data_IF_617380229261
#
_entry.id   IF_617380229261
#
_cell.length_a   1.000
_cell.length_b   1.000
_cell.length_c   1.000
_cell.angle_alpha   90.00
_cell.angle_beta   90.00
_cell.angle_gamma   90.00
#
_symmetry.space_group_name_H-M   'P 1'
#
loop_
_entity.id
_entity.type
_entity.pdbx_description
1 polymer ?
#
# COMPACT_ATOMS: atom_id res chain seq x y z
N UNK A 1 -31.17 -46.44 11.19
CA UNK A 1 -31.98 -47.33 12.06
C UNK A 1 -32.62 -47.95 10.73
N UNK A 2 -32.76 -49.13 10.37
CA UNK A 2 -34.24 -49.48 9.83
C UNK A 2 -34.92 -48.73 8.29
N UNK A 3 -35.05 -48.98 7.09
CA UNK A 3 -35.44 -50.21 6.60
C UNK A 3 -36.56 -50.30 6.37
N UNK A 4 -37.08 -49.76 4.57
CA UNK A 4 -37.86 -50.65 4.05
C UNK A 4 -38.22 -49.76 2.83
N UNK A 5 -38.42 -50.53 1.35
CA UNK A 5 -39.19 -51.51 0.71
C UNK A 5 -39.73 -50.99 -0.55
N UNK A 6 -40.33 -50.80 -1.50
CA UNK A 6 -40.36 -52.03 -2.53
C UNK A 6 -40.24 -51.38 -3.55
N UNK A 7 -39.86 -53.14 -4.47
CA UNK A 7 -40.18 -52.61 -5.86
C UNK A 7 -41.59 -53.69 -6.56
N UNK A 8 -41.87 -54.25 -7.49
CA UNK A 8 -41.11 -54.27 -8.94
C UNK A 8 -42.11 -54.42 -9.72
N UNK A 9 -42.27 -55.36 -10.82
CA UNK A 9 -43.22 -55.72 -12.05
C UNK A 9 -42.97 -55.00 -13.04
N UNK A 10 -43.22 -55.48 -14.77
CA UNK A 10 -42.97 -56.75 -15.45
C UNK A 10 -42.25 -56.43 -16.48
N UNK A 11 -41.09 -56.91 -16.75
CA UNK A 11 -41.26 -58.28 -17.72
C UNK A 11 -42.00 -58.40 -19.30
N UNK A 12 -41.46 -58.18 -20.33
CA UNK A 12 -41.61 -59.63 -21.34
C UNK A 12 -40.27 -60.30 -21.74
N UNK A 13 -40.04 -61.48 -22.10
CA UNK A 13 -39.16 -62.47 -22.18
C UNK A 13 -39.35 -63.63 -23.73
N UNK A 14 -38.58 -63.51 -24.33
CA UNK A 14 -38.34 -65.18 -25.13
C UNK A 14 -37.07 -64.96 -26.43
N UNK A 15 -36.76 -65.99 -27.03
CA UNK A 15 -36.19 -67.22 -26.97
C UNK A 15 -35.31 -67.60 -27.76
N UNK A 16 -34.47 -68.61 -28.01
CA UNK A 16 -33.65 -69.46 -28.47
C UNK A 16 -32.36 -68.58 -28.85
N UNK A 17 -30.89 -69.19 -28.73
CA UNK A 17 -30.48 -70.41 -28.13
C UNK A 17 -30.49 -71.37 -29.35
N UNK A 18 -29.50 -72.13 -29.71
CA UNK A 18 -28.34 -73.08 -28.62
C UNK A 18 -26.81 -72.80 -30.14
N UNK A 19 -25.97 -72.84 -29.29
CA UNK A 19 -24.52 -73.89 -29.64
C UNK A 19 -22.88 -73.03 -29.27
N UNK A 20 -22.63 -74.19 -28.21
CA UNK A 20 -21.38 -73.65 -27.87
C UNK A 20 -20.47 -75.09 -28.51
N UNK A 21 -19.16 -75.34 -28.69
CA UNK A 21 -17.95 -76.39 -28.84
C UNK A 21 -17.45 -75.97 -28.47
N UNK A 22 -16.20 -76.03 -27.86
CA UNK A 22 -14.91 -75.80 -27.05
C UNK A 22 -14.50 -76.91 -28.32
N UNK A 23 -12.80 -76.85 -27.93
CA UNK A 23 -11.64 -77.48 -28.66
C UNK A 23 -10.72 -77.20 -29.58
N UNK A 24 -9.68 -76.66 -30.08
CA UNK A 24 -8.91 -77.10 -29.00
C UNK A 24 -7.36 -75.68 -28.62
N UNK A 25 -6.80 -76.20 -27.27
CA UNK A 25 -5.42 -75.13 -26.96
C UNK A 25 -4.24 -76.30 -27.75
N UNK A 26 -3.59 -75.60 -28.47
CA UNK A 26 -1.66 -76.57 -29.00
C UNK A 26 -1.26 -75.29 -28.79
N UNK A 27 0.07 -75.95 -28.56
CA UNK A 27 1.21 -74.51 -28.46
C UNK A 27 2.15 -74.42 -29.13
N UNK A 28 3.23 -73.23 -28.52
CA UNK A 28 4.65 -72.92 -28.80
C UNK A 28 4.85 -73.41 -30.46
N UNK A 29 5.42 -72.15 -31.18
CA UNK A 29 6.44 -71.80 -31.97
C UNK A 29 7.03 -72.26 -32.95
N UNK A 30 8.04 -72.13 -34.11
CA UNK A 30 8.67 -71.14 -34.41
C UNK A 30 8.89 -70.71 -36.01
N UNK A 31 9.09 -69.06 -36.17
CA UNK A 31 9.91 -69.38 -37.28
C UNK A 31 9.41 -68.73 -38.42
N UNK A 32 9.84 -67.55 -38.78
CA UNK A 32 10.67 -66.84 -39.90
C UNK A 32 9.98 -66.69 -41.57
N UNK A 33 10.43 -65.65 -41.96
CA UNK A 33 10.66 -64.98 -43.63
C UNK A 33 9.37 -64.83 -44.70
N UNK A 34 9.17 -63.50 -44.52
CA UNK A 34 9.42 -62.35 -45.78
C UNK A 34 9.47 -62.93 -47.11
N UNK A 35 9.09 -61.85 -47.53
CA UNK A 35 8.89 -61.32 -48.73
C UNK A 35 8.56 -60.13 -48.48
N UNK A 36 9.96 -58.66 -49.02
CA UNK A 36 10.04 -57.64 -48.91
C UNK A 36 9.16 -56.78 -50.37
N UNK A 37 8.68 -55.81 -49.82
CA UNK A 37 8.22 -54.98 -50.76
C UNK A 37 8.97 -53.61 -52.00
N UNK A 38 8.39 -52.89 -52.76
CA UNK A 38 9.66 -52.29 -53.73
C UNK A 38 10.08 -50.63 -53.38
N UNK A 39 10.13 -50.17 -51.98
CA UNK A 39 10.13 -49.07 -51.11
C UNK A 39 8.88 -47.72 -51.36
N UNK A 40 7.56 -48.35 -51.64
CA UNK A 40 6.44 -47.38 -51.76
C UNK A 40 5.81 -47.99 -50.58
N UNK A 41 4.62 -47.36 -49.98
CA UNK A 41 3.67 -47.48 -49.10
C UNK A 41 2.37 -47.94 -49.68
N UNK A 42 1.47 -49.46 -49.78
CA UNK A 42 0.55 -49.94 -50.33
C UNK A 42 -0.57 -49.63 -49.15
N UNK A 43 -1.79 -49.74 -49.78
CA UNK A 43 -2.85 -49.72 -48.75
C UNK A 43 -2.78 -51.22 -48.02
N UNK A 44 -2.42 -50.43 -46.71
CA UNK A 44 -2.51 -52.36 -46.13
C UNK A 44 -1.19 -52.20 -44.63
N UNK A 45 -0.15 -51.28 -45.20
CA UNK A 45 1.08 -51.24 -44.48
C UNK A 45 1.36 -50.12 -43.54
N UNK A 46 1.60 -50.29 -42.31
CA UNK A 46 1.80 -49.11 -41.54
C UNK A 46 3.25 -48.62 -41.75
N UNK A 47 4.46 -49.22 -42.14
CA UNK A 47 5.65 -48.26 -42.22
C UNK A 47 6.32 -49.48 -43.14
N UNK A 48 7.06 -48.85 -44.07
CA UNK A 48 8.39 -50.19 -44.71
C UNK A 48 9.90 -49.84 -43.96
N UNK A 49 10.03 -51.36 -43.45
CA UNK A 49 11.43 -51.42 -42.96
C UNK A 49 12.23 -52.41 -43.70
N UNK A 50 12.80 -52.13 -44.72
CA UNK A 50 13.92 -52.56 -45.87
C UNK A 50 15.54 -52.32 -44.93
N UNK A 51 16.22 -53.13 -44.86
CA UNK A 51 17.54 -52.66 -44.61
C UNK A 51 19.00 -53.25 -45.81
N UNK A 52 18.77 -51.97 -46.65
CA UNK A 52 19.32 -52.54 -47.97
C UNK A 52 19.66 -51.11 -48.42
N UNK A 53 20.69 -50.17 -47.76
CA UNK A 53 21.65 -49.36 -48.70
C UNK A 53 22.69 -49.37 -47.81
N UNK A 54 23.87 -49.62 -48.63
CA UNK A 54 25.20 -49.96 -48.71
C UNK A 54 26.17 -48.55 -48.32
N UNK A 55 26.31 -47.63 -47.48
CA UNK A 55 27.29 -46.32 -47.12
C UNK A 55 26.57 -45.84 -45.90
N UNK A 56 27.85 -45.72 -44.31
CA UNK A 56 27.46 -45.02 -43.49
C UNK A 56 27.55 -43.52 -43.64
N UNK A 57 26.71 -42.65 -43.79
CA UNK A 57 27.42 -41.32 -43.64
C UNK A 57 27.34 -40.42 -45.06
N UNK A 58 26.27 -40.09 -45.48
CA UNK A 58 25.91 -38.45 -46.03
C UNK A 58 24.55 -38.00 -46.37
N UNK A 59 24.32 -37.01 -45.66
CA UNK A 59 22.67 -36.28 -46.40
C UNK A 59 23.33 -35.27 -47.30
N UNK A 60 22.92 -36.01 -48.67
CA UNK A 60 22.83 -35.05 -49.75
C UNK A 60 22.08 -34.10 -50.20
N UNK A 61 22.40 -32.94 -49.95
CA UNK A 61 21.47 -31.93 -50.54
C UNK A 61 20.01 -32.17 -49.04
N UNK A 62 20.10 -30.91 -48.73
CA UNK A 62 20.18 -29.56 -48.49
C UNK A 62 20.32 -28.39 -47.30
N UNK A 63 20.56 -27.59 -47.50
CA UNK A 63 21.34 -26.79 -46.70
C UNK A 63 20.96 -26.57 -45.32
N UNK A 64 21.71 -26.35 -44.34
CA UNK A 64 21.19 -26.07 -42.90
C UNK A 64 19.94 -25.38 -42.39
N UNK A 65 19.12 -26.08 -41.62
CA UNK A 65 17.93 -26.11 -41.06
C UNK A 65 16.89 -26.77 -41.97
N UNK A 66 16.79 -27.91 -42.19
CA UNK A 66 15.79 -28.87 -43.15
C UNK A 66 15.21 -29.97 -42.25
N UNK A 67 14.19 -28.85 -41.67
CA UNK A 67 12.77 -30.15 -40.85
C UNK A 67 12.56 -31.14 -40.76
N UNK A 68 12.67 -32.28 -40.19
CA UNK A 68 11.97 -33.45 -40.36
C UNK A 68 10.82 -33.46 -40.81
N UNK A 69 10.49 -34.30 -42.04
CA UNK A 69 9.38 -34.12 -42.84
C UNK A 69 8.53 -35.54 -42.28
N UNK A 70 7.37 -35.61 -41.78
CA UNK A 70 7.09 -36.76 -40.83
C UNK A 70 6.26 -37.56 -42.10
N UNK A 71 5.97 -37.59 -43.45
CA UNK A 71 6.01 -38.43 -44.33
C UNK A 71 7.08 -39.24 -44.47
N UNK A 72 8.31 -39.25 -44.28
CA UNK A 72 9.69 -39.83 -44.98
C UNK A 72 10.05 -40.69 -43.42
N UNK A 73 9.84 -41.19 -42.99
CA UNK A 73 9.53 -42.26 -41.62
C UNK A 73 11.13 -43.44 -42.13
N UNK A 74 12.36 -43.07 -42.15
CA UNK A 74 13.52 -43.72 -42.09
C UNK A 74 13.65 -44.07 -40.64
N UNK A 75 14.04 -45.28 -40.41
CA UNK A 75 14.26 -46.04 -39.16
C UNK A 75 15.88 -45.59 -38.75
N UNK A 76 16.18 -44.30 -38.84
CA UNK A 76 17.59 -44.01 -39.05
C UNK A 76 17.69 -42.08 -38.71
N UNK A 77 16.51 -41.56 -38.76
CA UNK A 77 16.40 -40.08 -38.53
C UNK A 77 16.50 -40.30 -37.07
N UNK A 78 16.99 -40.43 -35.76
CA UNK A 78 17.62 -39.91 -34.65
C UNK A 78 17.79 -38.53 -35.41
N UNK A 79 17.49 -37.80 -34.41
CA UNK A 79 17.85 -36.44 -34.50
C UNK A 79 19.33 -36.65 -33.97
N UNK A 80 20.17 -36.19 -34.42
CA UNK A 80 21.53 -36.44 -33.36
C UNK A 80 21.72 -35.18 -32.74
N UNK A 81 21.21 -35.11 -31.83
CA UNK A 81 21.08 -34.17 -30.66
C UNK A 81 22.28 -33.42 -30.39
N UNK A 82 22.98 -32.79 -30.93
CA UNK A 82 24.28 -31.84 -30.96
C UNK A 82 24.23 -30.87 -29.75
N UNK A 83 25.24 -30.88 -28.99
CA UNK A 83 25.44 -29.54 -27.76
C UNK A 83 24.93 -28.46 -28.30
N UNK A 84 23.86 -28.15 -28.70
CA UNK A 84 23.28 -27.16 -29.15
C UNK A 84 22.06 -26.49 -28.58
N UNK A 85 21.89 -25.41 -28.28
CA UNK A 85 21.10 -24.66 -27.44
C UNK A 85 20.13 -24.23 -28.51
N UNK A 86 18.90 -24.66 -28.35
CA UNK A 86 17.41 -24.16 -29.78
C UNK A 86 17.55 -25.40 -30.34
N UNK A 87 17.31 -26.83 -30.14
CA UNK A 87 17.34 -27.35 -30.94
C UNK A 87 16.27 -28.62 -30.86
N UNK A 88 15.32 -28.46 -30.07
CA UNK A 88 14.42 -28.90 -29.25
C UNK A 88 14.91 -30.47 -28.15
N UNK A 89 16.53 -30.80 -28.60
CA UNK A 89 17.15 -31.73 -27.22
C UNK A 89 17.94 -31.38 -26.26
N UNK A 90 16.95 -31.31 -25.14
CA UNK A 90 17.93 -31.15 -24.11
C UNK A 90 19.02 -32.39 -23.83
N UNK A 91 20.42 -31.84 -23.60
CA UNK A 91 21.63 -32.59 -23.73
C UNK A 91 23.04 -31.89 -23.04
N UNK A 92 23.74 -32.13 -22.70
CA UNK A 92 25.86 -31.79 -22.58
C UNK A 92 25.35 -30.97 -21.27
N UNK A 93 24.96 -29.71 -21.51
CA UNK A 93 24.98 -28.97 -20.27
C UNK A 93 23.39 -28.12 -20.53
N UNK A 94 22.42 -28.27 -20.94
CA UNK A 94 21.21 -27.48 -20.87
C UNK A 94 20.80 -27.77 -19.81
N UNK A 95 19.90 -26.75 -19.28
CA UNK A 95 18.63 -27.54 -18.37
C UNK A 95 17.23 -27.34 -18.69
N UNK A 96 17.51 -26.62 -19.98
CA UNK A 96 15.95 -26.70 -20.71
C UNK A 96 16.54 -26.70 -22.58
N UNK A 97 15.04 -27.23 -23.25
CA UNK A 97 14.94 -26.87 -24.58
C UNK A 97 14.04 -26.41 -25.11
N UNK A 98 13.57 -25.41 -25.43
CA UNK A 98 12.22 -25.57 -26.02
C UNK A 98 12.35 -24.82 -27.84
N UNK A 99 13.47 -25.46 -27.99
CA UNK A 99 13.85 -24.75 -29.67
C UNK A 99 13.78 -23.85 -30.28
N UNK A 100 13.03 -23.33 -30.84
CA UNK A 100 13.11 -21.92 -31.59
C UNK A 100 12.09 -20.98 -30.58
N UNK A 101 11.33 -21.58 -29.50
CA UNK A 101 10.73 -21.07 -28.42
C UNK A 101 11.31 -20.53 -27.00
N UNK A 102 13.01 -20.78 -27.35
CA UNK A 102 13.92 -20.27 -26.48
C UNK A 102 13.70 -18.57 -26.48
N UNK A 103 13.75 -18.23 -25.29
CA UNK A 103 13.52 -16.10 -25.59
C UNK A 103 13.78 -15.76 -23.73
N UNK A 104 14.86 -15.01 -23.82
CA UNK A 104 14.98 -14.12 -23.12
C UNK A 104 13.78 -12.64 -22.71
N UNK A 105 12.78 -13.03 -22.62
CA UNK A 105 11.72 -11.89 -23.19
C UNK A 105 10.05 -12.46 -22.64
N UNK A 106 10.56 -13.72 -22.42
CA UNK A 106 8.77 -14.79 -22.74
C UNK A 106 9.24 -15.45 -21.17
N UNK A 107 7.78 -15.24 -20.57
CA UNK A 107 7.49 -16.19 -19.34
C UNK A 107 7.54 -17.59 -19.02
N UNK A 108 8.65 -18.42 -18.49
CA UNK A 108 8.20 -19.72 -18.22
C UNK A 108 9.03 -20.19 -19.64
N UNK A 109 9.58 -19.40 -20.27
CA UNK A 109 10.19 -19.93 -21.59
C UNK A 109 11.62 -20.49 -21.02
N UNK A 110 12.30 -21.50 -22.12
CA UNK A 110 14.24 -21.92 -22.07
C UNK A 110 14.38 -20.66 -21.96
N UNK A 111 15.98 -19.94 -21.44
CA UNK A 111 16.70 -19.03 -22.04
C UNK A 111 17.68 -19.14 -22.53
N UNK A 112 17.82 -17.96 -23.80
CA UNK A 112 18.65 -18.51 -25.45
C UNK A 112 20.10 -19.18 -25.20
N UNK A 113 20.35 -19.43 -23.52
CA UNK A 113 21.49 -19.97 -23.03
C UNK A 113 21.40 -21.14 -22.59
N UNK A 114 20.59 -21.74 -22.97
CA UNK A 114 19.32 -23.50 -22.69
C UNK A 114 20.06 -23.21 -20.87
N UNK A 115 19.66 -22.38 -20.30
CA UNK A 115 19.83 -22.15 -18.77
C UNK A 115 17.92 -22.20 -18.36
N UNK A 116 17.33 -22.40 -17.51
CA UNK A 116 16.14 -22.37 -17.08
C UNK A 116 15.72 -21.02 -16.65
N UNK A 117 14.32 -20.71 -16.93
CA UNK A 117 13.89 -19.39 -16.30
C UNK A 117 14.38 -19.25 -14.79
N UNK A 118 14.51 -18.29 -14.30
CA UNK A 118 15.14 -18.29 -12.98
C UNK A 118 15.24 -16.85 -12.44
N UNK A 119 14.69 -16.29 -11.20
CA UNK A 119 15.32 -14.96 -10.21
C UNK A 119 16.36 -14.92 -10.52
N UNK A 120 16.34 -13.70 -11.41
CA UNK A 120 17.95 -12.75 -11.38
C UNK A 120 18.26 -12.92 -13.10
N UNK A 121 16.89 -12.98 -14.05
CA UNK A 121 17.36 -13.18 -15.36
C UNK A 121 16.72 -12.05 -16.32
N UNK A 122 16.24 -10.91 -15.35
CA UNK A 122 15.07 -10.05 -16.44
C UNK A 122 13.78 -10.23 -16.92
N UNK A 123 13.64 -11.19 -16.39
CA UNK A 123 11.97 -11.73 -16.34
C UNK A 123 11.50 -12.42 -15.84
N UNK A 124 10.83 -11.56 -15.22
CA UNK A 124 9.73 -12.41 -14.02
C UNK A 124 8.73 -13.52 -14.54
N UNK A 125 8.53 -14.71 -14.28
CA UNK A 125 8.71 -15.81 -14.69
C UNK A 125 7.37 -16.62 -13.68
N UNK A 126 6.75 -17.85 -13.86
CA UNK A 126 5.44 -18.57 -12.81
C UNK A 126 6.19 -18.58 -11.66
N UNK A 127 5.87 -17.52 -10.26
CA UNK A 127 6.20 -17.71 -8.78
C UNK A 127 6.95 -16.72 -8.53
N UNK A 128 7.39 -15.67 -9.39
CA UNK A 128 7.83 -14.61 -8.81
C UNK A 128 6.99 -13.47 -9.18
N UNK A 129 7.42 -12.47 -8.12
CA UNK A 129 6.76 -11.16 -8.47
C UNK A 129 7.10 -10.04 -9.02
N UNK A 130 8.82 -10.00 -9.31
CA UNK A 130 9.70 -8.98 -10.31
C UNK A 130 10.71 -10.05 -10.00
N UNK A 131 11.25 -9.18 -11.20
CA UNK A 131 12.57 -9.69 -11.69
C UNK A 131 13.44 -8.26 -12.70
N UNK A 132 14.63 -7.63 -11.90
CA UNK A 132 15.15 -6.81 -12.18
C UNK A 132 16.70 -7.39 -12.96
N UNK A 133 16.94 -8.20 -13.23
CA UNK A 133 17.89 -8.87 -13.45
C UNK A 133 19.19 -8.88 -12.76
N UNK A 134 20.38 -8.32 -13.00
CA UNK A 134 21.43 -8.37 -12.14
C UNK A 134 20.84 -7.39 -10.88
N UNK A 135 19.77 -6.37 -11.16
CA UNK A 135 19.86 -5.20 -10.48
C UNK A 135 18.94 -5.62 -9.17
N UNK A 136 18.16 -7.10 -9.17
CA UNK A 136 17.63 -7.24 -7.90
C UNK A 136 18.57 -6.83 -6.73
N UNK A 137 17.94 -6.44 -5.73
CA UNK A 137 19.15 -6.15 -4.44
C UNK A 137 18.27 -5.59 -3.17
N UNK A 138 18.38 -6.15 -2.22
CA UNK A 138 18.02 -6.15 -1.06
C UNK A 138 18.01 -4.65 0.13
N UNK A 139 18.78 -4.42 -0.40
CA UNK A 139 18.85 -2.74 -0.01
C UNK A 139 18.86 -1.50 -0.76
N UNK A 140 18.35 -1.89 -1.64
CA UNK A 140 18.41 -0.92 -3.19
C UNK A 140 16.87 -0.39 -3.61
N UNK A 141 16.39 0.79 -2.81
CA UNK A 141 15.19 1.53 -2.74
C UNK A 141 14.43 1.13 -4.36
N UNK A 142 13.34 0.80 -4.32
CA UNK A 142 12.59 0.14 -5.47
C UNK A 142 12.81 -0.97 -6.09
N UNK A 143 13.99 -1.54 -6.22
CA UNK A 143 14.81 -2.75 -6.48
C UNK A 143 13.58 -3.88 -5.96
N UNK A 144 13.75 -5.18 -7.01
CA UNK A 144 13.17 -6.46 -6.59
C UNK A 144 13.89 -6.97 -5.53
N UNK A 145 13.53 -7.75 -4.96
CA UNK A 145 14.95 -8.30 -3.64
C UNK A 145 15.35 -9.94 -4.54
N UNK A 146 16.82 -10.04 -4.00
CA UNK A 146 17.19 -10.89 -4.76
C UNK A 146 16.40 -12.52 -4.26
N UNK A 147 15.34 -12.53 -3.63
CA UNK A 147 14.67 -13.66 -4.00
C UNK A 147 13.30 -13.88 -4.97
N UNK A 148 13.21 -12.36 -5.81
CA UNK A 148 12.27 -12.03 -6.85
C UNK A 148 10.90 -12.29 -6.31
N UNK A 149 11.18 -11.24 -4.79
CA UNK A 149 9.66 -10.86 -4.20
C UNK A 149 9.49 -9.16 -4.34
N UNK A 150 8.46 -8.62 -4.57
CA UNK A 150 8.32 -7.08 -4.37
C UNK A 150 8.88 -6.82 -3.16
N UNK A 151 9.52 -5.21 -2.79
CA UNK A 151 10.12 -5.04 -1.88
C UNK A 151 8.71 -4.93 -0.60
N UNK A 152 9.31 -4.28 0.58
CA UNK A 152 8.38 -4.84 1.47
C UNK A 152 8.27 -3.79 2.87
N UNK A 153 7.00 -3.15 3.50
CA UNK A 153 7.26 -2.59 4.19
C UNK A 153 7.59 -3.78 5.48
N UNK A 154 8.58 -3.12 6.08
CA UNK A 154 9.03 -3.23 6.92
C UNK A 154 10.80 -4.29 7.41
N UNK A 155 11.25 -4.05 5.74
CA UNK A 155 13.04 -4.40 6.11
C UNK A 155 13.66 -3.48 6.10
N UNK A 156 13.68 -1.96 6.58
CA UNK A 156 14.41 -0.87 6.86
C UNK A 156 14.83 -0.34 5.01
N UNK A 157 14.36 -0.52 4.13
CA UNK A 157 14.36 0.28 3.02
C UNK A 157 13.11 1.19 2.55
N UNK A 158 12.97 2.10 2.15
CA UNK A 158 12.22 3.07 1.31
C UNK A 158 12.06 2.78 0.29
N UNK A 159 10.68 2.04 -0.08
CA UNK A 159 10.12 1.97 -1.64
C UNK A 159 9.34 3.34 -1.37
N UNK A 160 9.55 3.95 -2.74
CA UNK A 160 8.85 5.17 -2.62
C UNK A 160 7.68 4.66 -3.91
N UNK A 161 8.55 4.33 -4.71
CA UNK A 161 7.57 3.99 -5.85
C UNK A 161 5.75 2.95 -5.96
N UNK A 162 6.62 1.83 -4.55
CA UNK A 162 5.84 1.18 -3.70
C UNK A 162 5.26 1.62 -3.23
N UNK A 163 5.13 2.55 -3.08
CA UNK A 163 4.20 3.68 -1.87
C UNK A 163 4.12 3.71 -0.68
N UNK A 164 5.11 3.80 -0.11
CA UNK A 164 6.23 3.79 1.26
C UNK A 164 6.33 5.61 1.29
N UNK A 165 6.24 5.94 2.35
CA UNK A 165 7.09 7.07 2.81
C UNK A 165 8.01 6.91 4.33
N UNK A 166 8.07 6.03 4.67
CA UNK A 166 9.32 5.83 5.68
C UNK A 166 9.56 4.22 5.29
N UNK A 167 10.21 4.00 6.29
CA UNK A 167 10.53 2.88 6.80
C UNK A 167 11.41 2.09 8.24
N UNK A 168 11.47 2.15 9.24
CA UNK A 168 12.05 1.76 10.53
C UNK A 168 12.11 0.50 11.21
N UNK A 169 11.74 -0.95 9.87
CA UNK A 169 11.87 -2.31 9.96
C UNK A 169 10.79 -2.42 10.75
N UNK A 170 11.64 -3.55 12.15
CA UNK A 170 10.65 -3.89 13.35
C UNK A 170 10.08 -2.68 13.88
N UNK A 171 10.97 -1.60 13.90
CA UNK A 171 10.25 -0.79 14.84
C UNK A 171 8.95 0.43 14.22
N UNK A 172 8.48 -0.09 12.93
CA UNK A 172 7.14 0.37 12.61
C UNK A 172 6.03 -0.11 13.25
N UNK A 173 5.19 0.98 13.74
CA UNK A 173 4.21 0.59 14.83
C UNK A 173 2.95 1.67 14.23
N UNK A 174 1.60 1.13 15.24
CA UNK A 174 0.26 1.93 14.95
C UNK A 174 0.66 2.67 16.35
N UNK A 175 1.17 2.48 17.24
CA UNK A 175 1.59 2.83 19.21
C UNK A 175 1.35 4.15 18.94
N UNK A 176 0.66 4.69 19.88
CA UNK A 176 0.66 6.20 19.63
C UNK A 176 2.23 7.07 20.02
N UNK A 177 2.42 7.85 19.50
CA UNK A 177 4.15 8.51 18.98
C UNK A 177 4.82 8.04 17.99
N UNK A 178 4.41 6.77 16.91
CA UNK A 178 5.51 5.87 16.55
C UNK A 178 5.54 7.40 15.53
N UNK A 179 6.91 6.87 14.39
CA UNK A 179 7.50 7.74 13.20
C UNK A 179 6.79 7.25 11.72
N UNK A 180 6.39 6.21 12.02
CA UNK A 180 5.87 5.09 11.15
C UNK A 180 4.73 3.98 11.26
N UNK A 181 3.67 4.05 10.61
CA UNK A 181 2.94 3.20 10.30
C UNK A 181 3.28 1.72 10.32
N UNK A 182 2.35 0.62 10.66
CA UNK A 182 2.99 -1.04 9.83
C UNK A 182 2.73 -1.37 8.85
N UNK A 183 1.95 0.22 7.83
CA UNK A 183 1.61 0.24 6.94
C UNK A 183 2.66 1.32 5.66
N UNK A 184 3.53 1.45 6.64
CA UNK A 184 4.97 2.47 6.22
C UNK A 184 4.77 4.04 5.13
N UNK A 185 3.27 4.62 6.30
CA UNK A 185 3.12 5.90 5.55
C UNK A 185 3.40 6.58 6.88
N UNK A 186 3.55 7.72 6.96
CA UNK A 186 3.81 8.58 7.62
C UNK A 186 2.54 9.71 8.18
N UNK A 187 2.17 9.43 9.58
CA UNK A 187 1.15 9.64 9.98
C UNK A 187 0.82 11.12 10.14
N UNK A 188 -0.48 11.45 9.99
CA UNK A 188 -1.08 12.54 9.62
C UNK A 188 -2.55 13.25 9.58
N UNK A 189 -2.55 14.53 10.55
CA UNK A 189 -3.55 14.63 11.02
C UNK A 189 -4.57 15.35 10.28
N UNK A 190 -6.39 15.48 10.95
CA UNK A 190 -7.08 15.66 9.74
C UNK A 190 -7.23 14.50 8.38
N UNK A 191 -7.11 13.50 8.89
CA UNK A 191 -7.68 12.15 8.16
C UNK A 191 -9.00 11.47 8.08
N UNK A 192 -9.64 11.67 9.28
CA UNK A 192 -9.87 10.87 9.96
C UNK A 192 -9.85 9.87 10.91
N UNK A 193 -8.93 9.01 10.86
CA UNK A 193 -8.30 8.13 11.60
C UNK A 193 -7.10 8.13 12.40
N UNK A 194 -7.42 7.83 13.53
CA UNK A 194 -6.75 8.40 14.90
C UNK A 194 -5.43 7.36 14.98
N UNK A 195 -4.39 7.82 14.23
CA UNK A 195 -3.19 7.43 14.04
C UNK A 195 -2.39 7.51 15.04
N UNK A 196 -1.11 6.55 14.66
CA UNK A 196 0.10 6.55 16.21
C UNK A 196 0.16 8.45 16.80
N UNK A 197 0.24 8.90 16.07
CA UNK A 197 1.32 10.51 16.27
C UNK A 197 -0.20 10.89 17.33
N UNK A 198 -1.50 10.58 17.31
CA UNK A 198 -2.57 11.67 17.19
C UNK A 198 -3.54 11.01 18.68
N UNK A 199 -3.44 11.98 19.67
CA UNK A 199 -5.03 11.79 20.50
C UNK A 199 -6.29 11.92 19.92
N UNK A 200 -6.50 12.13 18.84
CA UNK A 200 -7.74 12.54 18.43
C UNK A 200 -7.58 12.45 16.96
N UNK A 201 -8.31 12.19 15.66
CA UNK A 201 -8.64 13.29 14.55
C UNK A 201 -9.99 12.74 14.14
N UNK A 202 -10.21 13.82 13.92
CA UNK A 202 -11.68 14.34 13.81
C UNK A 202 -11.96 14.42 11.86
N UNK A 203 -11.33 13.95 11.07
CA UNK A 203 -11.21 14.50 9.80
C UNK A 203 -11.02 16.18 8.95
N UNK A 204 -10.77 16.77 10.05
CA UNK A 204 -10.52 18.19 9.93
C UNK A 204 -9.24 18.74 10.28
N UNK A 205 -9.74 20.24 9.16
CA UNK A 205 -7.95 21.57 10.30
C UNK A 205 -8.33 22.79 10.71
N UNK A 206 -9.29 22.36 11.93
CA UNK A 206 -9.73 23.82 12.20
C UNK A 206 -8.98 23.10 13.99
N UNK A 207 -8.49 24.46 14.88
CA UNK A 207 -8.40 24.18 16.18
C UNK A 207 -9.16 24.26 16.87
N UNK A 208 -10.49 24.81 16.84
CA UNK A 208 -11.44 25.32 17.98
C UNK A 208 -12.61 24.18 18.30
N UNK A 209 -12.71 22.53 17.56
CA UNK A 209 -13.57 21.89 17.63
C UNK A 209 -12.93 20.69 18.78
N UNK A 210 -13.38 19.27 18.36
CA UNK A 210 -12.51 18.88 19.92
C UNK A 210 -10.71 17.63 19.66
N UNK A 211 -11.12 18.75 18.13
CA UNK A 211 -9.57 18.00 17.59
C UNK A 211 -8.46 19.73 17.19
N UNK A 212 -7.54 19.17 17.90
CA UNK A 212 -6.42 20.39 17.20
C UNK A 212 -5.75 19.73 15.59
N UNK A 213 -5.36 20.79 15.33
CA UNK A 213 -4.42 20.66 13.88
C UNK A 213 -3.22 19.76 14.32
N UNK A 214 -2.96 19.62 15.33
CA UNK A 214 -1.92 18.77 15.68
C UNK A 214 -2.15 17.22 16.12
N UNK A 215 -3.69 17.39 15.71
CA UNK A 215 -3.97 16.32 16.81
C UNK A 215 -3.98 15.57 18.15
N UNK A 216 -4.10 17.00 19.00
CA UNK A 216 -3.94 16.97 19.84
C UNK A 216 -5.74 17.18 20.68
N UNK A 217 -5.94 16.32 21.66
CA UNK A 217 -7.79 16.82 22.16
C UNK A 217 -7.02 18.23 22.58
N UNK A 218 -8.14 19.23 22.27
CA UNK A 218 -8.16 20.58 22.39
C UNK A 218 -9.12 20.57 23.86
N UNK A 219 -8.26 21.17 24.64
CA UNK A 219 -8.08 21.40 25.77
C UNK A 219 -8.10 22.42 26.37
N UNK A 220 -9.13 23.34 27.58
CA UNK A 220 -8.81 24.54 28.37
C UNK A 220 -7.07 24.86 28.88
N UNK A 221 -7.10 25.45 28.58
CA UNK A 221 -4.91 26.22 28.67
C UNK A 221 -4.39 25.93 27.17
N UNK A 222 -4.74 25.42 26.30
CA UNK A 222 -3.76 24.88 24.89
C UNK A 222 -3.44 25.89 23.72
N UNK A 223 -4.71 27.42 24.18
CA UNK A 223 -4.29 28.29 23.47
C UNK A 223 -5.43 28.40 22.24
N UNK A 224 -6.50 27.48 22.15
CA UNK A 224 -7.40 27.74 21.07
C UNK A 224 -9.08 27.24 21.90
N UNK A 225 -9.54 28.33 22.21
CA UNK A 225 -11.27 28.70 22.74
C UNK A 225 -12.28 27.09 21.67
N UNK A 226 -12.43 26.66 22.28
CA UNK A 226 -13.39 25.33 22.05
C UNK A 226 -15.01 25.50 21.55
N UNK A 227 -15.08 25.65 20.64
CA UNK A 227 -16.21 25.95 20.31
C UNK A 227 -17.75 24.68 20.32
N UNK A 228 -17.12 23.66 20.20
CA UNK A 228 -18.23 22.68 20.38
C UNK A 228 -17.27 21.34 21.08
N UNK A 229 -18.11 20.76 21.88
CA UNK A 229 -18.20 19.21 22.37
C UNK A 229 -18.73 19.03 24.13
N UNK A 230 -17.52 18.14 24.36
CA UNK A 230 -17.60 17.58 26.21
C UNK A 230 -16.50 17.66 26.48
N UNK A 231 -16.72 18.02 27.26
CA UNK A 231 -17.59 19.36 28.63
C UNK A 231 -17.84 20.12 27.47
N UNK A 232 -18.81 21.51 28.09
CA UNK A 232 -18.82 22.31 27.10
C UNK A 232 -18.25 23.10 26.43
N UNK A 233 -18.92 23.95 25.34
CA UNK A 233 -17.91 25.24 24.49
C UNK A 233 -17.32 25.97 25.59
N UNK A 234 -15.92 26.88 25.78
CA UNK A 234 -14.87 27.35 26.38
C UNK A 234 -15.65 28.57 25.98
N UNK A 235 -15.03 29.33 26.73
CA UNK A 235 -15.53 30.97 26.63
C UNK A 235 -14.76 31.73 26.38
N UNK A 236 -13.29 31.74 26.97
CA UNK A 236 -12.01 32.15 26.62
C UNK A 236 -11.03 30.44 26.88
N UNK A 237 -9.94 31.01 26.11
CA UNK A 237 -8.84 30.39 26.81
C UNK A 237 -7.47 31.05 26.50
N UNK A 238 -6.36 31.58 27.59
CA UNK A 238 -5.03 31.70 26.95
C UNK A 238 -4.04 30.87 27.27
N UNK A 239 -4.34 30.34 27.07
CA UNK A 239 -3.13 29.26 26.59
C UNK A 239 -2.33 28.79 28.07
N UNK A 240 -2.84 29.15 29.24
CA UNK A 240 -1.98 28.11 30.36
C UNK A 240 -3.26 27.86 31.45
N UNK A 241 -2.80 27.85 32.91
CA UNK A 241 -3.72 26.98 33.86
C UNK A 241 -3.77 27.58 34.76
N UNK A 242 -3.24 29.35 35.12
CA UNK A 242 -3.71 30.08 36.02
C UNK A 242 -4.47 30.90 36.37
N UNK A 243 -5.47 31.26 37.30
CA UNK A 243 -6.48 31.35 37.93
C UNK A 243 -6.69 33.50 37.97
N UNK A 244 -5.79 33.55 37.54
CA UNK A 244 -5.63 35.27 37.95
C UNK A 244 -4.91 36.18 36.64
N UNK A 245 -4.92 35.86 35.45
CA UNK A 245 -5.04 36.62 34.63
C UNK A 245 -6.23 36.70 33.28
N UNK A 246 -6.15 36.48 32.07
CA UNK A 246 -7.59 36.27 30.90
C UNK A 246 -8.91 35.31 31.18
N UNK A 247 -8.30 34.22 31.51
CA UNK A 247 -9.33 33.15 31.42
C UNK A 247 -8.73 32.20 33.05
N UNK A 248 -10.12 31.71 33.29
CA UNK A 248 -10.32 30.72 34.46
C UNK A 248 -9.48 29.28 34.14
N UNK A 249 -9.29 28.69 35.28
CA UNK A 249 -8.19 27.82 34.72
C UNK A 249 -9.75 26.13 34.18
N UNK A 250 -11.16 26.43 34.23
CA UNK A 250 -11.75 25.54 33.70
C UNK A 250 -12.49 26.06 32.67
N UNK A 251 -11.85 27.35 32.04
CA UNK A 251 -12.36 27.97 30.95
C UNK A 251 -13.98 27.94 30.63
N UNK A 252 -14.64 28.14 31.42
CA UNK A 252 -16.44 28.50 31.67
C UNK A 252 -16.63 29.94 32.31
N UNK A 253 -15.37 31.23 32.51
CA UNK A 253 -15.05 31.96 32.91
C UNK A 253 -14.16 32.75 31.97
N UNK A 254 -14.48 34.07 31.53
CA UNK A 254 -13.26 34.84 31.42
C UNK A 254 -13.83 36.01 32.28
N UNK A 255 -12.10 36.12 32.59
CA UNK A 255 -11.90 36.82 34.52
C UNK A 255 -11.41 38.22 33.78
N UNK A 256 -10.96 38.94 32.50
CA UNK A 256 -11.54 40.45 32.42
C UNK A 256 -12.88 41.09 31.74
N UNK A 257 -13.57 40.61 32.79
CA UNK A 257 -15.15 40.76 32.81
C UNK A 257 -15.09 42.12 33.55
N UNK A 258 -14.56 43.69 33.32
CA UNK A 258 -14.16 44.52 33.73
C UNK A 258 -15.87 44.88 33.47
N UNK A 259 -16.20 45.05 34.56
CA UNK A 259 -17.92 45.60 34.80
C UNK A 259 -19.29 44.81 34.72
N UNK A 260 -18.35 43.34 36.08
CA UNK A 260 -19.11 42.01 36.81
C UNK A 260 -19.73 43.14 38.00
N UNK A 261 -18.88 43.46 38.78
CA UNK A 261 -19.36 44.10 39.70
C UNK A 261 -18.26 43.70 41.31
N UNK A 262 -17.13 42.98 40.94
CA UNK A 262 -16.29 42.79 41.59
C UNK A 262 -14.93 42.88 41.23
N UNK A 263 -14.05 43.44 41.80
CA UNK A 263 -12.75 44.12 41.75
C UNK A 263 -11.67 42.90 42.10
N UNK A 264 -11.38 42.68 40.60
CA UNK A 264 -10.09 41.36 40.15
C UNK A 264 -8.66 41.79 40.27
N UNK A 265 -7.99 40.64 39.72
CA UNK A 265 -6.65 41.02 39.85
C UNK A 265 -5.89 41.12 39.09
N UNK A 266 -5.75 42.91 38.85
CA UNK A 266 -5.23 43.55 37.45
C UNK A 266 -6.65 44.65 37.56
N UNK A 267 -7.64 44.88 37.84
CA UNK A 267 -8.19 45.68 38.24
C UNK A 267 -7.76 46.92 39.28
N UNK A 268 -8.01 48.32 39.09
CA UNK A 268 -8.05 49.39 39.89
C UNK A 268 -9.46 49.55 40.59
N UNK A 269 -10.59 49.01 39.87
CA UNK A 269 -11.76 49.19 40.07
C UNK A 269 -13.22 48.50 39.44
N UNK A 270 -14.01 48.17 40.05
CA UNK A 270 -15.51 47.66 38.69
C UNK A 270 -16.41 48.22 39.82
N UNK A 271 -17.00 48.90 38.66
CA UNK A 271 -18.50 49.50 39.12
C UNK A 271 -19.85 48.67 38.82
N UNK A 272 -19.69 47.52 37.99
CA UNK A 272 -20.31 46.80 37.53
C UNK A 272 -20.53 47.05 36.48
N UNK A 273 -22.13 47.32 35.58
CA UNK A 273 -22.24 47.71 34.16
C UNK A 273 -22.57 49.45 34.45
N UNK A 274 -22.11 50.25 35.85
CA UNK A 274 -22.16 51.37 35.93
C UNK A 274 -20.47 52.24 35.56
N UNK A 275 -19.72 51.14 34.92
CA UNK A 275 -18.69 51.78 34.35
C UNK A 275 -18.77 52.07 33.55
N UNK A 276 -18.01 53.61 32.77
CA UNK A 276 -18.09 54.31 32.10
C UNK A 276 -17.04 55.54 31.57
N UNK A 277 -16.95 55.44 29.98
CA UNK A 277 -16.00 56.63 29.63
C UNK A 277 -16.52 58.05 29.60
N UNK A 278 -17.18 58.26 31.33
CA UNK A 278 -17.79 59.69 30.95
C UNK A 278 -16.87 60.09 32.11
N UNK A 279 -17.57 61.39 32.22
CA UNK A 279 -16.41 62.49 33.11
C UNK A 279 -17.04 61.92 34.51
N UNK A 280 -16.17 62.20 35.28
CA UNK A 280 -17.04 61.83 36.75
C UNK A 280 -17.12 60.21 37.04
N UNK A 281 -16.41 59.58 36.36
CA UNK A 281 -17.33 58.20 36.36
C UNK A 281 -16.57 57.40 37.09
N UNK A 282 -17.18 56.44 38.00
CA UNK A 282 -16.36 55.55 38.90
C UNK A 282 -15.01 55.28 38.78
N UNK A 283 -15.75 54.52 37.54
CA UNK A 283 -14.37 53.36 36.98
C UNK A 283 -14.90 53.55 35.69
N UNK A 284 -13.89 53.47 34.88
CA UNK A 284 -13.75 53.65 33.49
C UNK A 284 -14.24 51.69 32.97
N UNK A 285 -14.16 52.05 31.26
CA UNK A 285 -14.83 50.67 30.50
C UNK A 285 -13.57 50.42 30.59
N UNK A 286 -12.21 49.86 31.28
CA UNK A 286 -11.06 49.77 31.06
C UNK A 286 -10.67 49.22 32.51
N UNK A 287 -11.67 49.43 33.81
CA UNK A 287 -11.29 48.74 34.53
C UNK A 287 -10.14 49.62 35.40
N UNK A 288 -9.55 50.68 34.79
CA UNK A 288 -8.41 51.73 35.65
C UNK A 288 -9.32 52.64 36.02
N UNK A 289 -8.49 53.45 37.16
CA UNK A 289 -9.33 54.55 37.91
C UNK A 289 -9.43 55.71 36.88
N UNK A 290 -10.26 56.86 36.74
CA UNK A 290 -10.38 58.27 35.89
C UNK A 290 -9.12 58.56 36.12
N UNK A 291 -8.16 58.78 35.04
CA UNK A 291 -6.74 59.59 35.28
C UNK A 291 -6.35 60.29 33.94
N UNK A 292 -5.87 60.99 34.11
CA UNK A 292 -4.76 62.25 33.41
C UNK A 292 -4.19 61.21 32.17
N UNK A 293 -4.86 60.93 30.96
CA UNK A 293 -4.44 60.62 29.53
C UNK A 293 -5.51 59.13 29.34
N UNK A 294 -6.31 59.30 29.84
CA UNK A 294 -7.17 57.95 29.75
C UNK A 294 -8.11 58.01 28.09
N UNK A 295 -8.13 59.61 27.77
CA UNK A 295 -9.54 59.86 26.89
C UNK A 295 -10.73 60.35 26.91
N UNK A 296 -10.73 61.23 28.48
CA UNK A 296 -11.96 61.43 29.42
C UNK A 296 -11.41 62.64 30.42
N UNK A 297 -11.92 63.56 30.07
CA UNK A 297 -11.53 64.99 30.94
C UNK A 297 -12.71 65.23 32.06
N UNK A 298 -12.00 64.97 33.68
CA UNK A 298 -12.90 65.07 34.52
C UNK A 298 -12.32 66.19 35.21
N UNK A 299 -13.79 66.47 36.30
CA UNK A 299 -13.69 67.15 37.87
C UNK A 299 -11.96 67.19 37.86
N UNK A 300 -11.04 68.31 37.72
CA UNK A 300 -9.43 68.57 38.05
C UNK A 300 -8.92 68.87 37.12
N UNK A 301 -9.02 68.35 36.02
CA UNK A 301 -8.56 68.74 34.05
C UNK A 301 -8.69 69.40 33.40
N UNK A 302 -7.86 70.06 32.96
CA UNK A 302 -8.64 71.33 31.86
C UNK A 302 -8.51 70.52 30.60
N UNK A 303 -7.39 69.59 30.36
CA UNK A 303 -7.50 68.57 29.25
C UNK A 303 -6.88 67.30 29.44
N UNK A 304 -7.04 66.20 28.52
CA UNK A 304 -6.56 64.70 28.91
C UNK A 304 -5.32 64.50 27.82
N UNK A 305 -4.70 64.22 28.12
CA UNK A 305 -3.47 63.34 27.08
C UNK A 305 -2.71 63.64 25.89
N UNK A 306 -3.95 65.01 25.44
CA UNK A 306 -3.74 64.93 24.07
C UNK A 306 -2.58 65.84 23.72
N UNK A 307 -2.02 66.14 22.34
CA UNK A 307 -1.20 67.26 22.29
C UNK A 307 -1.02 68.64 22.55
N UNK A 308 -0.61 69.08 23.34
CA UNK A 308 -0.97 70.62 24.20
C UNK A 308 -0.88 70.19 25.52
N UNK A 309 -1.41 68.99 26.55
CA UNK A 309 -1.76 68.86 27.91
C UNK A 309 -0.64 68.49 28.26
N UNK A 310 -0.23 68.91 29.44
CA UNK A 310 0.78 68.66 30.35
C UNK A 310 0.61 67.02 31.12
N UNK A 311 1.55 66.62 31.51
CA UNK A 311 1.48 65.55 31.94
C UNK A 311 0.81 65.51 33.52
N UNK A 312 0.10 66.60 34.23
CA UNK A 312 -0.35 67.22 35.47
C UNK A 312 -2.01 67.46 34.65
N UNK A 313 -1.88 67.37 33.45
CA UNK A 313 -3.57 67.44 32.84
C UNK A 313 -3.97 69.42 33.13
N UNK A 314 -3.17 70.13 33.13
CA UNK A 314 -3.37 71.38 32.48
C UNK A 314 -2.94 71.94 31.30
N UNK A 315 -3.27 72.64 30.45
CA UNK A 315 -2.53 73.28 29.44
C UNK A 315 -1.76 73.66 29.41
N UNK A 316 -0.41 73.59 28.62
CA UNK A 316 0.42 74.05 28.90
C UNK A 316 0.84 75.59 28.57
N UNK A 317 1.11 76.21 29.24
CA UNK A 317 1.03 77.68 29.79
C UNK A 317 1.28 78.26 29.08
N UNK A 318 0.67 78.69 27.58
CA UNK A 318 1.06 79.66 26.70
C UNK A 318 0.29 79.60 25.27
N UNK A 319 -1.47 79.51 25.28
CA UNK A 319 -1.97 79.57 24.53
C UNK A 319 -3.36 79.93 24.81
N UNK A 320 -3.63 81.60 24.52
CA UNK A 320 -5.05 82.37 24.56
C UNK A 320 -5.16 82.22 23.09
#
# INVERSE_FOLDING_TARGET
MRIRTMRPWLRSTAILAVLATQENAFAEAPGLKGRCGNGRLDEGEECDYSLDDYLPGTCADWGVGAACDPAYCNAGCYAVCEVLCGDECVNGLEECDDGARNSDIAPDACRTDCTRPRCGDDVADTGEQCDDGHDNWDTMPDACRTDCTNPICGDEVIDVAHGEQCDLGAANSDAPGSRCSRSCRIPYCGNGVVEAREQCDDGNAINTDECTTMCRYNVCGDGFVRQSGSPPAEVCDDGNDDDGDDCRYDCYQDLTLCGDGTVQSGEECDAGAANADAPDAACRTDCLLPRCGDGVVDTGEECDGATGCGGDCTWASGRT
#
